data_IF_840330614361
#
_entry.id   IF_840330614361
#
_cell.length_a   1.000
_cell.length_b   1.000
_cell.length_c   1.000
_cell.angle_alpha   90.00
_cell.angle_beta   90.00
_cell.angle_gamma   90.00
#
_symmetry.space_group_name_H-M   'P 1'
#
loop_
_entity.id
_entity.type
_entity.pdbx_description
1 polymer ?
#
# COMPACT_ATOMS: atom_id res chain seq x y z
N UNK A 1 -30.74 19.06 2.23
CA UNK A 1 -29.15 18.95 3.22
C UNK A 1 -28.00 19.07 2.51
N UNK A 2 -27.14 19.87 2.49
CA UNK A 2 -26.04 20.32 1.85
C UNK A 2 -24.64 19.38 1.66
N UNK A 3 -24.68 18.90 0.69
CA UNK A 3 -23.28 17.76 0.84
C UNK A 3 -22.70 18.56 1.33
N UNK A 4 -21.77 18.45 2.28
CA UNK A 4 -20.50 19.38 2.53
C UNK A 4 -20.38 20.15 3.71
N UNK A 5 -21.10 19.97 4.36
CA UNK A 5 -21.26 20.94 5.65
C UNK A 5 -20.59 19.84 6.49
N UNK A 6 -19.31 20.29 6.76
CA UNK A 6 -18.31 19.56 7.89
C UNK A 6 -19.44 20.02 9.10
N UNK A 7 -19.46 19.31 9.75
CA UNK A 7 -20.83 19.24 10.78
C UNK A 7 -19.76 20.46 12.12
N UNK A 8 -20.02 21.68 12.03
CA UNK A 8 -19.61 22.28 13.60
C UNK A 8 -19.94 22.29 14.96
N UNK A 9 -20.10 21.06 14.78
CA UNK A 9 -20.63 20.87 16.39
C UNK A 9 -19.72 20.32 17.29
N UNK A 10 -18.82 21.12 17.90
CA UNK A 10 -18.06 20.50 19.21
C UNK A 10 -17.98 18.93 19.60
N UNK A 11 -19.35 18.56 19.94
CA UNK A 11 -19.37 17.13 19.70
C UNK A 11 -18.96 16.83 18.43
N UNK A 12 -19.17 16.96 17.42
CA UNK A 12 -18.64 16.39 16.46
C UNK A 12 -16.65 16.78 16.14
N UNK A 13 -16.81 17.72 16.79
CA UNK A 13 -15.09 18.01 16.83
C UNK A 13 -14.37 17.31 17.72
N UNK A 14 -14.76 16.77 18.82
CA UNK A 14 -14.20 15.97 20.09
C UNK A 14 -14.52 14.45 19.77
N UNK A 15 -15.53 13.66 19.57
CA UNK A 15 -16.13 12.22 18.80
C UNK A 15 -15.88 12.02 17.19
N UNK A 16 -16.13 13.41 16.77
CA UNK A 16 -15.86 12.86 15.12
C UNK A 16 -14.12 12.88 15.02
N UNK A 17 -13.03 12.79 16.09
CA UNK A 17 -11.79 12.41 15.65
C UNK A 17 -11.65 10.83 16.05
N UNK A 18 -11.40 9.96 15.30
CA UNK A 18 -10.61 8.82 15.98
C UNK A 18 -9.83 8.62 16.66
N UNK A 19 -9.42 8.12 18.17
CA UNK A 19 -8.67 7.88 19.16
C UNK A 19 -6.95 7.32 18.38
N UNK A 20 -5.87 7.65 18.87
CA UNK A 20 -5.02 6.72 18.48
C UNK A 20 -4.52 5.86 19.49
N UNK A 21 -4.60 4.66 18.97
CA UNK A 21 -4.28 3.64 19.96
C UNK A 21 -3.73 3.01 20.96
N UNK A 22 -3.42 3.06 22.00
CA UNK A 22 -2.32 2.87 22.85
C UNK A 22 -3.06 1.21 24.39
N UNK A 23 -1.18 0.46 23.53
CA UNK A 23 -0.36 0.86 23.01
C UNK A 23 -0.52 0.57 21.06
N UNK A 24 0.32 1.43 20.63
CA UNK A 24 0.62 1.93 19.01
C UNK A 24 1.18 0.22 18.53
N UNK A 25 0.67 -0.37 17.83
CA UNK A 25 1.13 -1.72 17.20
C UNK A 25 1.47 -1.36 15.56
N UNK A 26 1.85 -2.37 15.07
CA UNK A 26 2.42 -2.01 13.45
C UNK A 26 1.39 -2.56 12.80
N UNK A 27 0.14 -2.84 13.34
CA UNK A 27 -0.94 -2.62 12.35
C UNK A 27 -1.88 -1.71 11.80
N UNK A 28 -1.58 -0.89 13.48
CA UNK A 28 -2.52 0.49 13.48
C UNK A 28 -1.20 1.39 12.37
N UNK A 29 -0.15 1.01 12.30
CA UNK A 29 0.83 2.03 11.31
C UNK A 29 0.43 1.75 10.11
N UNK A 30 0.24 0.20 9.80
CA UNK A 30 -0.13 0.04 8.48
C UNK A 30 -1.37 0.38 7.99
N UNK A 31 -2.35 0.94 8.29
CA UNK A 31 -3.74 1.38 8.71
C UNK A 31 -3.52 2.96 8.31
N UNK A 32 -2.85 3.39 9.23
CA UNK A 32 -2.28 5.17 9.48
C UNK A 32 -1.57 5.09 7.74
N UNK A 33 -0.53 4.72 7.19
CA UNK A 33 -0.30 4.63 6.14
C UNK A 33 -1.14 5.00 4.81
N UNK A 34 -1.92 3.86 4.68
CA UNK A 34 -3.36 3.61 4.38
C UNK A 34 -4.25 4.90 3.87
N UNK A 35 -4.42 5.10 5.47
CA UNK A 35 -5.38 6.52 5.50
C UNK A 35 -4.81 7.65 5.33
N UNK A 36 -3.30 8.20 5.14
CA UNK A 36 -2.71 9.10 4.62
C UNK A 36 -2.58 9.66 2.95
N UNK A 37 -2.62 8.19 2.63
CA UNK A 37 -1.95 8.11 1.19
C UNK A 37 -3.70 7.16 0.38
N UNK A 38 -3.95 7.12 0.85
CA UNK A 38 -5.49 6.67 0.20
C UNK A 38 -6.65 8.22 0.02
N UNK A 39 -6.11 8.69 1.28
CA UNK A 39 -7.42 9.94 1.59
C UNK A 39 -6.38 11.30 1.13
N UNK A 40 -5.82 11.17 0.40
CA UNK A 40 -4.86 12.28 -0.25
C UNK A 40 -5.49 13.30 -0.62
N UNK A 41 -5.66 14.71 -0.54
CA UNK A 41 -6.16 15.94 -1.68
C UNK A 41 -6.05 16.01 -3.23
N UNK A 42 -7.67 16.37 -3.26
CA UNK A 42 -7.41 16.31 -4.93
C UNK A 42 -7.92 17.80 -4.89
N UNK A 43 -7.23 18.58 -5.77
CA UNK A 43 -7.51 20.08 -6.66
C UNK A 43 -9.17 19.72 -7.07
N UNK A 44 -9.96 20.69 -5.99
CA UNK A 44 -11.23 21.08 -6.73
C UNK A 44 -11.70 22.67 -6.97
N UNK A 45 -12.44 23.01 -7.95
CA UNK A 45 -12.75 24.75 -8.38
C UNK A 45 -13.47 25.07 -6.89
N UNK A 46 -13.42 24.62 -5.92
CA UNK A 46 -14.29 24.58 -4.50
C UNK A 46 -13.43 25.09 -3.56
N UNK A 47 -12.21 24.06 -3.58
CA UNK A 47 -11.46 24.02 -2.87
C UNK A 47 -10.41 22.42 -3.00
N UNK A 48 -10.08 22.07 -1.56
CA UNK A 48 -9.14 20.49 -1.64
C UNK A 48 -10.24 19.85 -1.23
N UNK A 49 -10.86 18.21 -2.08
CA UNK A 49 -10.95 17.54 -1.20
C UNK A 49 -10.58 16.57 -1.46
N UNK A 50 -11.11 15.25 -0.09
CA UNK A 50 -10.46 14.03 -0.38
C UNK A 50 -10.80 13.04 -1.41
N UNK A 51 -9.92 12.73 -2.02
CA UNK A 51 -10.11 11.80 -3.28
C UNK A 51 -11.06 10.87 -3.17
N UNK A 52 -10.67 10.24 -1.53
CA UNK A 52 -11.62 8.74 -1.19
C UNK A 52 -13.12 9.17 -0.37
N UNK A 53 -13.02 10.04 0.21
CA UNK A 53 -14.60 10.26 0.84
C UNK A 53 -15.26 11.91 0.42
N UNK A 54 -14.57 12.39 -0.55
CA UNK A 54 -15.30 13.20 -1.58
C UNK A 54 -15.40 14.70 -0.13
N UNK A 55 -15.25 14.61 0.99
CA UNK A 55 -15.33 15.45 2.06
C UNK A 55 -14.03 16.36 2.16
N UNK A 56 -14.16 17.87 2.52
CA UNK A 56 -12.86 18.58 2.85
C UNK A 56 -12.01 18.42 3.29
N UNK A 57 -10.88 18.46 2.58
CA UNK A 57 -9.81 18.01 3.32
C UNK A 57 -9.23 19.07 4.09
N UNK A 58 -8.46 18.22 5.07
CA UNK A 58 -8.18 16.97 5.40
C UNK A 58 -9.56 16.69 5.99
N UNK A 59 -9.89 14.83 5.54
CA UNK A 59 -11.20 14.20 6.09
C UNK A 59 -10.38 13.44 7.70
N UNK A 60 -11.23 13.02 8.38
CA UNK A 60 -11.13 12.52 9.40
C UNK A 60 -10.11 11.39 9.57
N UNK A 61 -9.93 10.08 8.05
CA UNK A 61 -8.78 9.61 8.47
C UNK A 61 -7.64 9.73 7.67
N UNK A 62 -7.23 10.78 7.25
CA UNK A 62 -6.10 11.60 7.35
C UNK A 62 -5.78 12.49 8.08
N UNK A 63 -6.73 12.88 9.22
CA UNK A 63 -6.35 13.59 10.36
C UNK A 63 -5.77 12.03 11.15
N UNK A 64 -6.70 11.54 11.31
CA UNK A 64 -5.86 10.30 12.47
C UNK A 64 -4.96 9.71 11.52
N UNK A 65 -4.45 9.35 10.49
CA UNK A 65 -3.12 8.99 10.03
C UNK A 65 -2.20 9.50 10.50
N UNK A 66 -2.22 10.69 10.05
CA UNK A 66 -1.31 11.65 10.59
C UNK A 66 -1.08 11.88 12.12
N UNK A 67 -1.87 11.78 12.73
CA UNK A 67 -1.08 11.64 14.24
C UNK A 67 -0.96 10.18 14.71
N UNK A 68 -1.26 9.11 14.01
CA UNK A 68 -0.71 8.19 14.18
C UNK A 68 0.35 7.78 13.61
N UNK A 69 1.13 8.41 12.59
CA UNK A 69 2.33 8.26 12.00
C UNK A 69 3.07 9.08 12.94
N UNK A 70 2.69 10.34 13.45
CA UNK A 70 3.89 11.11 14.29
C UNK A 70 3.90 10.68 15.69
N UNK A 71 2.94 10.07 16.18
CA UNK A 71 3.12 9.04 17.58
C UNK A 71 4.02 7.99 17.00
N UNK A 72 4.24 7.12 16.10
CA UNK A 72 4.83 6.41 15.83
C UNK A 72 6.89 7.13 15.98
N UNK A 73 6.46 8.20 15.16
CA UNK A 73 7.45 9.11 15.18
C UNK A 73 8.28 9.30 14.02
N UNK A 74 7.43 9.59 12.98
CA UNK A 74 7.63 9.88 11.52
C UNK A 74 7.59 11.66 11.54
N UNK A 75 8.41 12.36 10.94
CA UNK A 75 8.20 14.07 10.87
C UNK A 75 7.12 14.22 9.88
N UNK A 76 6.69 15.35 10.18
CA UNK A 76 5.68 16.00 8.58
C UNK A 76 6.57 15.44 7.41
N UNK A 77 7.90 16.00 7.18
CA UNK A 77 8.32 15.85 5.69
C UNK A 77 8.24 14.22 5.50
N UNK A 78 8.66 13.56 6.05
CA UNK A 78 8.25 12.15 6.42
C UNK A 78 7.03 11.58 5.77
N UNK A 79 6.04 11.82 6.69
CA UNK A 79 4.57 12.02 6.12
C UNK A 79 4.35 12.77 4.89
N UNK A 80 4.34 13.72 4.15
CA UNK A 80 4.08 14.41 2.84
C UNK A 80 5.05 13.22 1.78
N UNK A 81 6.26 12.75 2.13
CA UNK A 81 6.92 12.14 1.37
C UNK A 81 5.84 10.63 0.94
N UNK A 82 5.63 10.00 1.86
CA UNK A 82 4.77 9.00 1.96
C UNK A 82 3.37 9.58 0.87
N UNK A 83 2.51 10.53 1.06
CA UNK A 83 1.30 10.67 0.87
C UNK A 83 2.15 11.06 -0.67
N UNK A 84 2.85 11.60 -1.11
CA UNK A 84 3.65 12.37 -2.67
C UNK A 84 3.89 11.06 -3.13
N UNK A 85 4.09 9.88 -2.61
CA UNK A 85 4.97 8.57 -3.32
C UNK A 85 3.31 7.54 -3.79
N UNK A 86 2.06 7.73 -3.07
CA UNK A 86 1.32 7.84 -3.51
C UNK A 86 0.74 5.80 -3.12
N UNK A 87 2.02 5.15 -3.04
CA UNK A 87 1.55 3.60 -2.58
C UNK A 87 1.46 3.37 -1.20
N UNK A 88 0.12 2.85 -0.91
CA UNK A 88 -0.27 2.82 0.43
C UNK A 88 0.04 1.12 0.99
N UNK A 89 1.07 0.75 0.82
CA UNK A 89 1.29 -0.65 1.19
C UNK A 89 3.04 -0.66 1.29
N UNK A 90 3.61 0.75 1.26
CA UNK A 90 4.94 0.78 2.41
C UNK A 90 5.08 0.76 3.50
N UNK A 91 5.87 -0.32 4.08
CA UNK A 91 6.17 -0.44 5.31
C UNK A 91 6.77 0.31 5.79
N UNK A 92 6.88 0.57 6.86
CA UNK A 92 7.24 1.67 7.76
C UNK A 92 8.15 0.66 8.99
N UNK A 93 9.23 0.81 9.08
CA UNK A 93 10.02 -0.29 10.00
C UNK A 93 9.17 0.20 11.46
N UNK A 94 9.24 -0.64 12.34
CA UNK A 94 9.31 -0.82 13.15
C UNK A 94 9.98 -1.42 14.82
N UNK A 95 10.36 -0.79 15.58
CA UNK A 95 10.37 0.39 15.85
C UNK A 95 11.90 1.31 15.33
N UNK A 96 11.45 2.38 14.83
CA UNK A 96 12.44 3.25 14.58
C UNK A 96 12.69 4.45 16.30
N UNK A 97 13.83 3.71 16.61
CA UNK A 97 14.78 4.71 17.65
C UNK A 97 14.46 5.93 17.19
N UNK A 98 14.12 7.06 17.76
CA UNK A 98 14.28 8.38 17.57
C UNK A 98 15.91 8.59 17.51
N UNK A 99 16.37 9.14 16.31
CA UNK A 99 17.80 9.49 16.21
C UNK A 99 19.17 9.05 16.90
N UNK A 100 19.57 7.96 15.93
CA UNK A 100 20.71 7.28 15.92
C UNK A 100 21.23 7.51 14.16
N UNK A 101 22.24 7.87 13.99
CA UNK A 101 22.76 8.10 12.83
C UNK A 101 23.00 6.45 12.47
N UNK A 102 22.19 6.28 10.86
CA UNK A 102 22.44 5.20 10.06
C UNK A 102 23.65 4.24 10.45
N UNK A 103 23.39 2.89 10.90
CA UNK A 103 24.46 2.10 10.56
C UNK A 103 25.02 1.83 9.14
N UNK A 104 26.31 2.31 8.99
CA UNK A 104 27.20 1.89 7.80
C UNK A 104 27.10 0.81 7.88
N UNK A 105 26.49 -0.27 6.67
CA UNK A 105 26.38 -1.09 6.03
C UNK A 105 27.46 -1.30 5.29
N UNK A 106 28.29 -2.30 6.55
CA UNK A 106 29.25 -2.78 5.74
C UNK A 106 29.16 -3.87 4.87
N UNK A 107 29.74 -4.34 3.76
CA UNK A 107 29.18 -4.57 2.72
C UNK A 107 30.43 -5.72 2.89
N UNK A 108 29.62 -7.07 3.22
CA UNK A 108 30.10 -9.02 3.59
C UNK A 108 30.90 -8.68 2.54
N UNK A 109 32.45 -8.84 3.11
CA UNK A 109 33.50 -9.17 1.95
C UNK A 109 33.01 -10.66 1.36
N UNK A 110 32.75 -10.84 0.19
CA UNK A 110 32.96 -12.05 -0.61
C UNK A 110 34.27 -12.88 -0.29
N UNK A 111 34.86 -13.95 -0.31
CA UNK A 111 35.47 -14.65 -0.13
C UNK A 111 35.90 -15.18 -1.75
N UNK A 112 36.62 -14.15 -2.42
CA UNK A 112 37.19 -14.93 -3.52
C UNK A 112 37.66 -16.59 -3.75
N UNK A 113 37.02 -17.37 -4.72
CA UNK A 113 37.59 -18.50 -4.98
C UNK A 113 38.30 -18.39 -6.07
N UNK A 114 39.35 -18.50 -5.87
CA UNK A 114 41.00 -18.46 -6.22
C UNK A 114 40.97 -20.04 -6.63
N UNK A 115 41.42 -20.08 -8.25
CA UNK A 115 41.68 -21.33 -9.17
C UNK A 115 42.57 -22.05 -8.84
N UNK A 116 42.45 -23.04 -9.27
CA UNK A 116 43.50 -24.26 -9.94
C UNK A 116 42.17 -25.58 -10.19
N UNK A 117 41.95 -26.11 -11.74
CA UNK A 117 43.45 -26.46 -12.67
C UNK A 117 43.65 -28.16 -12.78
N UNK A 118 42.88 -29.08 -13.36
CA UNK A 118 43.55 -30.15 -14.53
C UNK A 118 42.88 -31.11 -14.51
N UNK A 119 42.11 -31.71 -15.24
CA UNK A 119 42.14 -32.55 -16.48
C UNK A 119 40.65 -34.15 -16.19
N UNK A 120 39.61 -34.27 -16.39
CA UNK A 120 38.99 -34.87 -17.17
C UNK A 120 39.47 -36.43 -17.12
N UNK A 121 38.10 -37.66 -17.03
CA UNK A 121 38.26 -38.80 -17.79
C UNK A 121 36.42 -38.83 -18.19
N UNK A 122 36.43 -38.44 -19.57
CA UNK A 122 35.52 -39.22 -19.95
C UNK A 122 34.55 -40.54 -19.98
N UNK A 123 33.37 -40.44 -20.44
CA UNK A 123 32.36 -41.21 -21.08
C UNK A 123 31.21 -40.34 -21.62
N UNK A 124 30.89 -40.91 -22.86
CA UNK A 124 29.82 -40.54 -23.72
C UNK A 124 28.98 -42.01 -24.03
N UNK A 125 27.80 -42.43 -24.13
CA UNK A 125 27.13 -42.32 -25.23
C UNK A 125 25.69 -42.32 -25.15
N UNK A 126 24.70 -41.38 -26.20
CA UNK A 126 23.76 -41.14 -27.30
C UNK A 126 22.83 -41.20 -26.98
N UNK A 127 21.70 -40.60 -27.32
CA UNK A 127 20.10 -39.89 -27.26
C UNK A 127 19.17 -40.93 -27.83
N UNK A 128 17.90 -40.97 -27.08
CA UNK A 128 16.66 -41.62 -27.63
C UNK A 128 14.99 -40.47 -27.22
N UNK A 129 14.90 -40.33 -28.48
CA UNK A 129 13.84 -40.05 -28.52
C UNK A 129 12.76 -39.42 -28.24
N UNK A 130 11.99 -38.20 -28.85
CA UNK A 130 10.56 -37.72 -29.27
C UNK A 130 9.84 -38.66 -29.04
N UNK A 131 8.74 -38.48 -28.52
CA UNK A 131 7.34 -38.03 -29.12
C UNK A 131 5.68 -37.86 -27.97
N UNK A 132 4.10 -37.61 -27.86
CA UNK A 132 4.80 -36.07 -27.74
C UNK A 132 3.04 -36.88 -26.24
N UNK A 133 2.48 -35.25 -26.31
CA UNK A 133 0.83 -35.01 -25.90
C UNK A 133 0.58 -35.29 -24.34
N UNK A 134 0.55 -34.60 -23.84
CA UNK A 134 -0.55 -34.76 -22.60
C UNK A 134 -1.54 -33.05 -22.79
N UNK A 135 -2.69 -33.56 -23.17
CA UNK A 135 -4.12 -32.89 -22.46
C UNK A 135 -3.59 -32.09 -21.28
N UNK A 136 -4.71 -30.73 -21.04
CA UNK A 136 -5.04 -30.45 -19.97
C UNK A 136 -6.03 -31.22 -19.33
N UNK A 137 -6.40 -31.69 -18.56
CA UNK A 137 -7.88 -32.35 -17.65
C UNK A 137 -9.07 -31.34 -17.77
N UNK A 138 -10.11 -31.42 -18.02
CA UNK A 138 -11.36 -30.80 -17.76
C UNK A 138 -11.58 -30.51 -16.57
N UNK A 139 -11.76 -30.01 -15.90
CA UNK A 139 -12.73 -30.13 -14.39
C UNK A 139 -13.95 -30.06 -14.65
N UNK A 140 -14.69 -31.15 -14.20
CA UNK A 140 -16.62 -31.21 -14.70
C UNK A 140 -17.11 -29.93 -13.76
N UNK A 141 -18.16 -30.00 -14.58
CA UNK A 141 -18.75 -28.49 -14.00
C UNK A 141 -20.13 -28.34 -12.67
N UNK A 142 -19.81 -27.33 -12.29
CA UNK A 142 -21.01 -27.11 -10.97
C UNK A 142 -22.14 -26.02 -11.83
N UNK A 143 -23.02 -26.65 -11.04
CA UNK A 143 -24.48 -25.78 -11.84
C UNK A 143 -24.40 -24.30 -11.45
N UNK A 144 -24.89 -23.76 -12.58
CA UNK A 144 -24.67 -22.08 -12.54
C UNK A 144 -25.14 -21.33 -11.42
N UNK A 145 -24.48 -20.19 -10.75
CA UNK A 145 -25.36 -19.10 -10.24
C UNK A 145 -25.06 -17.98 -11.66
N UNK A 146 -26.25 -17.58 -11.45
CA UNK A 146 -26.44 -16.09 -12.43
C UNK A 146 -25.47 -15.13 -11.81
N UNK A 147 -24.40 -14.69 -12.61
CA UNK A 147 -23.45 -13.77 -12.61
C UNK A 147 -24.87 -12.11 -13.22
N UNK A 148 -25.21 -11.50 -11.94
CA UNK A 148 -26.10 -10.36 -12.50
C UNK A 148 -25.36 -9.27 -13.04
N UNK A 149 -25.03 -8.57 -14.01
CA UNK A 149 -24.36 -7.68 -14.94
C UNK A 149 -23.91 -6.45 -13.73
N UNK A 150 -22.67 -6.19 -13.56
CA UNK A 150 -21.91 -5.00 -12.89
C UNK A 150 -23.54 -3.95 -13.60
N UNK A 151 -24.14 -2.79 -12.41
CA UNK A 151 -24.49 -1.95 -12.93
C UNK A 151 -24.08 -0.67 -13.55
N UNK A 152 -24.33 -0.43 -14.73
CA UNK A 152 -23.75 0.59 -15.29
C UNK A 152 -24.03 2.37 -14.46
N UNK A 153 -22.92 2.51 -13.91
CA UNK A 153 -22.18 3.92 -13.42
C UNK A 153 -23.15 4.95 -14.09
N UNK A 154 -24.22 6.08 -13.65
CA UNK A 154 -24.60 6.74 -14.46
C UNK A 154 -23.06 7.55 -15.04
N UNK A 155 -23.25 8.18 -15.96
CA UNK A 155 -21.97 8.69 -16.92
C UNK A 155 -22.91 10.16 -17.12
N UNK A 156 -22.03 10.92 -16.32
CA UNK A 156 -22.48 12.61 -16.20
C UNK A 156 -21.78 12.78 -16.89
N UNK A 157 -22.84 14.37 -18.14
CA UNK A 157 -22.21 15.43 -18.92
C UNK A 157 -21.07 16.11 -18.52
N UNK A 158 -19.33 16.13 -19.23
CA UNK A 158 -18.97 16.95 -18.79
C UNK A 158 -19.55 18.53 -19.38
N UNK A 159 -19.74 19.16 -18.93
CA UNK A 159 -20.09 20.61 -19.25
C UNK A 159 -18.54 21.16 -20.28
N UNK A 160 -18.69 21.41 -21.53
CA UNK A 160 -17.98 22.32 -22.00
C UNK A 160 -17.34 23.69 -21.96
#
# INVERSE_FOLDING_TARGET
MRVGEQSTDPIDQILGEVPVPTPLTPEDVRLAVRAVVVHAAEEWPSGPLCRNDGASYPCRLHRWGRRVLTEHGLNERQIDALVRHGNPFVHVPFPFTVNGPAPARTPAAYPSRTAAGGHAVRAQPVPRAVVPGARPAVRPGYPGRPVAPPAAAPRWPRAS
#
